data_IF_487423588962
#
_entry.id   IF_487423588962
#
_cell.length_a   1.000
_cell.length_b   1.000
_cell.length_c   1.000
_cell.angle_alpha   90.00
_cell.angle_beta   90.00
_cell.angle_gamma   90.00
#
_symmetry.space_group_name_H-M   'P 1'
#
loop_
_entity.id
_entity.type
_entity.pdbx_description
1 polymer ?
#
# COMPACT_ATOMS: atom_id res chain seq x y z
N UNK A 1 15.40 -18.35 4.87
CA UNK A 1 14.21 -18.77 4.58
C UNK A 1 12.80 -17.74 4.66
N UNK A 2 11.99 -17.02 3.63
CA UNK A 2 11.70 -15.96 3.13
C UNK A 2 10.39 -16.61 4.19
N UNK A 3 9.76 -15.70 4.99
CA UNK A 3 8.24 -15.77 5.36
C UNK A 3 7.86 -16.26 4.32
N UNK A 4 6.28 -17.24 5.12
CA UNK A 4 5.41 -17.59 4.03
C UNK A 4 4.41 -16.45 3.98
N UNK A 5 4.33 -15.02 3.25
CA UNK A 5 3.74 -14.02 3.03
C UNK A 5 2.09 -14.59 2.69
N UNK A 6 1.41 -14.70 3.61
CA UNK A 6 -0.21 -14.39 3.41
C UNK A 6 -0.80 -13.68 3.07
N UNK A 7 -1.42 -13.83 1.37
CA UNK A 7 -2.22 -12.03 1.29
C UNK A 7 -3.49 -12.14 0.52
N UNK A 8 -4.08 -13.42 0.60
CA UNK A 8 -5.34 -13.75 0.62
C UNK A 8 -6.18 -14.54 1.82
N UNK A 9 -7.48 -13.74 1.55
CA UNK A 9 -8.46 -14.68 2.27
C UNK A 9 -8.77 -13.84 3.47
N UNK A 10 -7.57 -12.93 3.72
CA UNK A 10 -7.41 -12.34 5.50
C UNK A 10 -7.68 -10.92 5.00
N UNK A 11 -7.73 -10.41 6.69
CA UNK A 11 -8.15 -9.22 6.96
C UNK A 11 -7.05 -8.60 7.99
N UNK A 12 -6.28 -7.64 7.76
CA UNK A 12 -5.14 -7.25 8.24
C UNK A 12 -5.49 -5.64 8.78
N UNK A 13 -5.04 -5.46 10.09
CA UNK A 13 -4.62 -4.42 10.82
C UNK A 13 -3.31 -3.76 9.96
N UNK A 14 -3.18 -2.66 9.83
CA UNK A 14 -1.62 -2.21 9.08
C UNK A 14 -1.38 -0.55 9.74
N UNK A 15 -0.31 -0.53 9.58
CA UNK A 15 0.33 1.17 10.00
C UNK A 15 1.18 1.26 8.43
N UNK A 16 0.76 2.16 8.16
CA UNK A 16 1.51 3.21 7.29
C UNK A 16 2.08 4.48 7.75
N UNK A 17 3.47 4.17 7.64
CA UNK A 17 4.18 5.75 7.97
C UNK A 17 4.47 6.24 6.70
N UNK A 18 4.57 7.62 6.98
CA UNK A 18 5.27 8.36 6.12
C UNK A 18 6.73 8.58 5.79
N UNK A 19 7.00 8.53 4.65
CA UNK A 19 9.00 8.54 4.37
C UNK A 19 9.36 9.80 5.36
N UNK A 20 8.35 11.32 4.99
CA UNK A 20 8.99 12.43 5.10
C UNK A 20 8.69 13.26 6.12
N UNK A 21 7.53 12.72 7.06
CA UNK A 21 6.90 12.87 7.82
C UNK A 21 6.87 11.75 9.31
N UNK A 22 7.10 12.53 10.54
CA UNK A 22 6.35 11.52 11.24
C UNK A 22 5.34 11.10 11.65
N UNK A 23 4.15 11.06 10.76
CA UNK A 23 3.03 10.84 10.60
C UNK A 23 3.01 9.47 10.19
N UNK A 24 1.65 8.45 11.08
CA UNK A 24 1.30 6.82 10.45
C UNK A 24 -0.11 7.43 10.57
N UNK A 25 -0.29 6.06 9.15
CA UNK A 25 -1.86 5.90 9.28
C UNK A 25 -2.07 4.91 9.44
N UNK A 26 -3.21 4.49 10.74
CA UNK A 26 -3.67 3.04 11.11
C UNK A 26 -5.01 2.68 10.82
N UNK A 27 -5.27 1.47 10.84
CA UNK A 27 -6.45 0.99 9.87
C UNK A 27 -6.35 -0.36 9.69
N UNK A 28 -7.47 -0.97 9.03
CA UNK A 28 -7.57 -2.41 9.08
C UNK A 28 -8.30 -2.45 7.40
N UNK A 29 -7.91 -3.23 6.63
CA UNK A 29 -8.60 -3.69 5.45
C UNK A 29 -8.39 -5.40 4.76
N UNK A 30 -9.26 -5.93 4.03
CA UNK A 30 -8.97 -6.91 3.09
C UNK A 30 -8.00 -6.94 1.75
N UNK A 31 -7.62 -6.08 1.84
CA UNK A 31 -7.03 -5.45 0.57
C UNK A 31 -6.03 -4.26 1.09
N UNK A 32 -4.90 -4.40 1.67
CA UNK A 32 -3.76 -3.40 1.92
C UNK A 32 -3.47 -2.44 0.68
N UNK A 33 -3.06 -3.54 -0.32
CA UNK A 33 -2.71 -2.55 -1.51
C UNK A 33 -3.11 -1.62 -2.12
N UNK A 34 -4.86 -1.85 -2.19
CA UNK A 34 -5.63 -1.05 -2.92
C UNK A 34 -5.71 0.04 -1.57
N UNK A 35 -6.10 -0.51 -0.38
CA UNK A 35 -6.10 0.74 0.44
C UNK A 35 -4.83 1.66 0.54
N UNK A 36 -3.87 1.25 0.59
CA UNK A 36 -2.54 2.05 0.37
C UNK A 36 -2.56 3.09 -0.67
N UNK A 37 -2.68 2.59 -2.11
CA UNK A 37 -2.73 3.22 -3.88
C UNK A 37 -4.22 4.36 -3.46
N UNK A 38 -5.31 4.09 -2.57
CA UNK A 38 -6.61 4.98 -2.27
C UNK A 38 -5.80 6.23 -1.38
N UNK A 39 -4.87 6.02 -0.47
CA UNK A 39 -4.51 6.92 0.83
C UNK A 39 -3.96 8.14 -0.03
N UNK A 40 -2.88 7.10 -1.21
CA UNK A 40 -2.06 8.14 -2.45
C UNK A 40 -1.74 7.66 -3.11
N UNK A 41 -1.66 8.18 -4.73
CA UNK A 41 -1.61 7.99 -5.93
C UNK A 41 0.02 7.55 -5.87
N UNK A 42 0.79 8.23 -5.79
CA UNK A 42 2.48 7.71 -5.59
C UNK A 42 2.34 7.43 -3.94
N UNK A 43 1.53 6.15 -3.61
CA UNK A 43 1.79 5.62 -2.49
C UNK A 43 3.28 5.08 -2.22
N UNK A 44 4.18 4.57 -2.90
CA UNK A 44 5.31 4.14 -2.87
C UNK A 44 6.46 4.77 -2.45
N UNK A 45 6.18 6.64 -2.73
CA UNK A 45 6.93 7.12 -2.14
C UNK A 45 7.08 8.48 -1.46
N UNK A 46 5.23 8.28 -0.97
CA UNK A 46 4.45 8.78 0.03
C UNK A 46 4.84 8.20 1.08
N UNK A 47 4.63 7.13 1.50
CA UNK A 47 4.74 5.98 2.79
C UNK A 47 5.95 5.64 2.84
N UNK A 48 6.82 5.12 3.99
CA UNK A 48 7.94 4.45 4.55
C UNK A 48 7.35 2.78 4.57
N UNK A 49 7.61 2.43 3.36
CA UNK A 49 7.31 1.09 3.47
C UNK A 49 8.43 0.04 4.11
N UNK A 50 9.39 0.28 4.42
CA UNK A 50 10.16 -0.10 5.16
C UNK A 50 10.24 0.01 6.86
N UNK A 51 9.54 0.92 7.48
CA UNK A 51 9.19 1.00 8.30
C UNK A 51 7.20 0.56 8.39
N UNK A 52 6.58 0.30 7.48
CA UNK A 52 5.45 0.23 7.52
C UNK A 52 5.16 -1.39 8.03
N UNK A 53 4.09 -1.51 8.43
CA UNK A 53 3.37 -3.00 8.82
C UNK A 53 2.26 -3.49 8.41
N UNK A 54 2.17 -4.75 9.07
CA UNK A 54 0.65 -5.46 8.21
C UNK A 54 0.63 -6.70 10.07
N UNK A 55 -0.52 -6.67 10.28
CA UNK A 55 -0.69 -7.76 11.50
C UNK A 55 -2.17 -8.40 10.73
N UNK A 56 -2.07 -9.62 10.68
CA UNK A 56 -2.92 -10.86 10.23
C UNK A 56 -4.13 -10.95 11.22
N UNK A 57 -5.69 -10.22 11.17
CA UNK A 57 -6.80 -11.04 11.33
C UNK A 57 -7.29 -12.23 11.36
N UNK A 58 -7.78 -12.57 11.69
CA UNK A 58 -8.86 -14.08 12.25
C UNK A 58 -10.25 -13.49 11.24
N UNK A 59 -10.79 -12.71 11.32
CA UNK A 59 -12.21 -11.85 10.77
C UNK A 59 -12.05 -10.35 11.37
N UNK A 60 -13.05 -9.98 10.87
CA UNK A 60 -13.06 -8.14 10.90
C UNK A 60 -13.21 -7.72 11.67
N UNK A 61 -14.20 -8.98 12.63
CA UNK A 61 -14.23 -7.75 14.12
C UNK A 61 -12.25 -7.91 14.33
N UNK A 62 -11.77 -8.54 14.68
CA UNK A 62 -10.23 -8.92 14.87
C UNK A 62 -9.96 -7.97 14.57
N UNK A 63 -9.84 -7.95 13.30
CA UNK A 63 -8.66 -6.61 12.47
C UNK A 63 -9.45 -5.30 13.47
N UNK A 64 -10.56 -5.35 13.74
CA UNK A 64 -11.12 -3.69 14.12
C UNK A 64 -10.28 -3.49 15.79
N UNK A 65 -10.64 -5.05 16.28
CA UNK A 65 -10.06 -5.00 17.89
C UNK A 65 -8.37 -4.50 18.01
N UNK A 66 -7.92 -5.32 16.91
CA UNK A 66 -6.01 -4.67 16.31
C UNK A 66 -6.12 -3.40 15.91
N UNK A 67 -7.07 -2.60 15.35
CA UNK A 67 -7.09 -1.69 14.54
C UNK A 67 -6.91 -0.38 16.27
N UNK A 68 -8.27 -0.53 17.12
CA UNK A 68 -8.18 -0.09 17.88
C UNK A 68 -7.02 -0.19 19.42
N UNK A 69 -6.84 -1.69 19.70
CA UNK A 69 -5.21 -1.60 20.33
C UNK A 69 -4.03 -0.87 19.92
N UNK A 70 -3.77 -0.68 18.48
CA UNK A 70 -2.88 -0.34 18.23
C UNK A 70 -3.19 1.59 17.97
N UNK A 71 -4.10 1.54 18.55
CA UNK A 71 -4.68 3.25 17.83
C UNK A 71 -4.86 3.86 19.37
N UNK A 72 -5.40 3.40 20.44
CA UNK A 72 -5.89 3.53 22.12
C UNK A 72 -4.86 4.45 22.42
N UNK A 73 -3.50 3.80 22.64
CA UNK A 73 -2.62 4.35 23.13
C UNK A 73 -2.13 5.80 22.52
N UNK A 74 -2.32 5.99 21.77
CA UNK A 74 -1.96 7.10 20.69
C UNK A 74 -2.62 7.93 20.27
N UNK A 75 -3.82 8.41 21.17
CA UNK A 75 -5.38 9.56 21.52
C UNK A 75 -4.13 11.32 21.61
N UNK A 76 -3.22 10.99 22.75
CA UNK A 76 -2.72 12.26 22.45
C UNK A 76 -1.73 12.47 21.34
N UNK A 77 -1.16 11.66 20.19
CA UNK A 77 -0.80 11.96 18.81
C UNK A 77 -1.78 12.14 18.11
N UNK A 78 -2.95 12.09 18.06
CA UNK A 78 -3.95 11.75 16.49
C UNK A 78 -3.73 13.12 15.61
N UNK A 79 -3.41 13.59 14.67
CA UNK A 79 -3.08 14.39 13.60
C UNK A 79 -4.35 14.47 12.90
N UNK A 80 -4.62 15.98 11.87
CA UNK A 80 -5.17 15.37 11.12
C UNK A 80 -4.64 14.39 9.43
N UNK A 81 -5.12 14.50 8.48
CA UNK A 81 -4.53 14.13 7.18
C UNK A 81 -3.65 14.79 6.73
N UNK A 82 -2.58 14.35 6.02
CA UNK A 82 -1.48 15.66 5.58
C UNK A 82 -2.51 15.71 4.15
N UNK A 83 -2.11 16.82 4.17
CA UNK A 83 -2.67 17.48 2.35
C UNK A 83 -2.86 16.68 1.07
N UNK A 84 -2.10 16.11 0.94
CA UNK A 84 -1.72 15.25 -0.36
C UNK A 84 -2.28 13.55 -0.14
N UNK A 85 -2.98 13.22 1.34
CA UNK A 85 -3.92 12.61 1.35
C UNK A 85 -5.20 12.59 0.49
N UNK A 86 -6.02 11.59 -0.42
CA UNK A 86 -7.19 12.14 -0.73
C UNK A 86 -8.31 11.98 0.06
N UNK A 87 -9.17 12.87 0.30
CA UNK A 87 -9.66 13.60 1.31
C UNK A 87 -11.06 12.15 1.73
N UNK A 88 -11.43 11.50 0.48
CA UNK A 88 -11.91 10.60 0.55
C UNK A 88 -11.51 9.23 1.60
N UNK A 89 -10.35 9.40 1.58
CA UNK A 89 -9.29 7.84 2.24
C UNK A 89 -9.00 8.18 3.49
N UNK A 90 -9.08 9.15 4.14
CA UNK A 90 -8.05 10.10 4.92
C UNK A 90 -8.77 10.11 6.57
N UNK A 91 -9.44 9.37 6.65
CA UNK A 91 -9.92 8.70 7.85
C UNK A 91 -9.57 9.99 9.26
N UNK A 92 -10.35 10.41 10.41
CA UNK A 92 -10.62 12.02 10.79
C UNK A 92 -9.34 11.55 11.74
N UNK A 93 -9.33 10.85 12.64
CA UNK A 93 -9.13 9.84 13.69
C UNK A 93 -8.27 8.88 13.79
N UNK A 94 -7.76 8.68 12.59
CA UNK A 94 -6.71 7.55 12.28
C UNK A 94 -5.50 7.65 12.04
N UNK A 95 -4.75 8.87 11.52
CA UNK A 95 -3.88 9.36 11.63
C UNK A 95 -3.48 9.82 13.28
N UNK A 96 -1.79 9.39 13.52
CA UNK A 96 -1.02 10.02 13.82
C UNK A 96 0.05 10.62 13.78
N UNK A 97 1.10 11.90 14.58
CA UNK A 97 1.98 12.09 14.64
C UNK A 97 2.91 12.21 15.64
N UNK A 98 4.06 11.65 15.37
CA UNK A 98 4.89 11.66 16.74
C UNK A 98 4.89 10.46 17.42
N UNK A 99 4.46 9.20 16.95
CA UNK A 99 4.19 8.40 17.39
C UNK A 99 5.39 6.73 17.01
N UNK A 100 5.52 6.75 15.28
CA UNK A 100 6.36 5.81 14.69
C UNK A 100 6.89 4.87 15.67
N UNK A 101 7.96 5.56 16.18
CA UNK A 101 8.90 4.04 17.06
C UNK A 101 7.57 3.14 18.04
N UNK A 102 7.23 4.41 18.27
CA UNK A 102 5.61 3.27 19.53
C UNK A 102 4.82 2.22 19.07
N UNK A 103 4.51 2.46 17.64
CA UNK A 103 3.64 1.77 16.57
C UNK A 103 4.67 0.54 16.16
N UNK A 104 5.85 0.67 16.06
CA UNK A 104 6.48 0.04 15.67
C UNK A 104 6.62 -1.21 16.84
N UNK A 105 7.08 -0.78 17.92
CA UNK A 105 6.87 -1.60 19.18
C UNK A 105 5.58 -2.08 19.63
N UNK A 106 4.43 -1.54 19.56
CA UNK A 106 3.37 -1.96 19.64
C UNK A 106 2.93 -3.35 18.61
N UNK A 107 3.39 -3.37 17.33
CA UNK A 107 3.27 -4.07 16.09
C UNK A 107 4.32 -5.33 16.82
N UNK A 108 5.39 -4.98 16.93
CA UNK A 108 5.94 -6.26 17.63
C UNK A 108 5.70 -7.31 18.59
N UNK A 109 5.06 -6.08 19.67
CA UNK A 109 4.62 -6.98 20.95
C UNK A 109 3.47 -7.96 20.23
N UNK A 110 2.34 -7.84 19.46
CA UNK A 110 1.42 -8.34 18.79
C UNK A 110 2.09 -9.98 18.38
N UNK A 111 3.25 -9.45 17.57
CA UNK A 111 3.66 -10.69 17.59
C UNK A 111 4.15 -11.79 18.35
N UNK A 112 5.02 -10.65 19.47
CA UNK A 112 5.16 -12.04 20.58
C UNK A 112 4.05 -12.59 21.01
N UNK A 113 2.60 -11.84 20.93
CA UNK A 113 1.38 -12.62 21.91
C UNK A 113 1.18 -13.59 20.87
N UNK A 114 1.88 -14.12 19.62
CA UNK A 114 1.03 -15.28 18.50
C UNK A 114 0.44 -14.37 17.42
N UNK A 115 0.33 -13.14 16.89
CA UNK A 115 0.37 -12.34 15.92
C UNK A 115 1.14 -13.23 14.66
N UNK A 116 0.45 -13.34 13.17
CA UNK A 116 1.18 -13.13 12.54
C UNK A 116 1.41 -11.63 11.95
N UNK A 117 2.63 -11.40 12.24
CA UNK A 117 3.03 -9.68 11.60
C UNK A 117 4.10 -10.09 10.46
N UNK A 118 3.93 -8.55 9.12
CA UNK A 118 4.45 -8.39 7.64
C UNK A 118 5.36 -7.52 7.94
N UNK A 119 6.25 -7.45 7.30
CA UNK A 119 6.94 -6.26 7.23
C UNK A 119 5.99 -5.50 5.55
N UNK A 120 5.64 -4.19 5.63
CA UNK A 120 4.75 -3.96 4.86
C UNK A 120 5.02 -4.12 3.03
N UNK A 121 6.72 -3.56 2.82
CA UNK A 121 7.74 -3.73 1.77
C UNK A 121 6.95 -4.99 1.25
N UNK A 122 7.22 -6.11 2.23
CA UNK A 122 7.70 -7.38 1.83
C UNK A 122 5.72 -8.35 1.38
N UNK A 123 5.12 -7.72 2.15
CA UNK A 123 3.49 -8.31 2.13
C UNK A 123 3.44 -7.21 0.98
N UNK A 124 3.65 -6.37 0.47
CA UNK A 124 2.93 -5.22 -0.83
C UNK A 124 3.41 -5.68 -1.99
N UNK A 125 5.16 -6.34 -1.84
CA UNK A 125 5.48 -6.84 -2.97
C UNK A 125 4.98 -8.53 -3.73
N UNK A 126 4.46 -8.94 -2.39
CA UNK A 126 4.04 -10.75 -2.77
C UNK A 126 2.77 -10.05 -3.61
N UNK A 127 1.93 -8.82 -2.55
CA UNK A 127 0.42 -8.69 -3.44
C UNK A 127 0.88 -8.25 -4.82
N UNK A 128 1.67 -6.99 -4.85
CA UNK A 128 1.44 -7.16 -6.46
C UNK A 128 2.62 -8.17 -7.64
N UNK A 129 2.92 -8.51 -6.73
CA UNK A 129 3.31 -10.01 -7.92
C UNK A 129 2.50 -11.17 -8.37
N UNK A 130 1.75 -11.27 -7.53
CA UNK A 130 0.01 -12.28 -8.14
C UNK A 130 -0.99 -10.85 -8.88
N UNK A 131 -0.50 -9.98 -9.33
CA UNK A 131 -1.28 -9.14 -10.46
C UNK A 131 -0.19 -8.93 -11.61
N UNK A 132 0.59 -9.42 -11.60
CA UNK A 132 1.49 -9.39 -13.14
C UNK A 132 1.08 -9.99 -14.25
N UNK A 133 0.21 -11.15 -13.88
CA UNK A 133 -0.46 -12.24 -14.80
C UNK A 133 -1.41 -11.37 -15.57
N UNK A 134 -2.15 -10.48 -15.09
CA UNK A 134 -3.21 -9.83 -15.59
C UNK A 134 -2.65 -8.04 -15.90
N UNK A 135 -1.19 -7.82 -15.69
CA UNK A 135 -0.98 -6.84 -15.69
C UNK A 135 -0.72 -6.08 -17.77
N UNK A 136 -0.53 -7.11 -18.43
CA UNK A 136 -0.75 -7.15 -19.95
C UNK A 136 -1.91 -6.17 -20.37
N UNK A 137 -2.62 -7.23 -19.99
CA UNK A 137 -4.50 -6.75 -20.56
C UNK A 137 -4.92 -5.69 -20.25
N UNK A 138 -4.62 -5.66 -18.76
CA UNK A 138 -5.03 -3.95 -18.05
C UNK A 138 -4.08 -2.79 -19.03
N UNK A 139 -2.90 -2.79 -18.69
CA UNK A 139 -1.94 -1.66 -19.12
C UNK A 139 -2.17 -1.67 -20.89
N UNK A 140 -2.80 -2.44 -21.49
CA UNK A 140 -3.34 -2.51 -22.98
C UNK A 140 -4.60 -1.68 -23.14
N UNK A 141 -5.65 -1.98 -22.12
CA UNK A 141 -6.70 -0.59 -21.95
C UNK A 141 -6.52 0.27 -21.35
N UNK A 142 -5.21 0.50 -20.47
CA UNK A 142 -4.61 1.94 -20.20
C UNK A 142 -4.24 2.86 -21.13
N UNK A 143 -3.27 2.07 -21.84
CA UNK A 143 -2.54 2.61 -23.16
C UNK A 143 -2.86 1.93 -24.47
N UNK A 144 -3.99 2.38 -25.47
CA UNK A 144 -4.16 1.25 -26.74
C UNK A 144 -3.23 1.39 -27.13
N UNK A 145 -3.13 0.34 -28.23
CA UNK A 145 -2.02 0.41 -29.49
C UNK A 145 -2.14 1.30 -30.32
N UNK A 146 -3.33 1.77 -30.88
CA UNK A 146 -3.68 2.63 -31.76
C UNK A 146 -3.73 4.47 -31.40
N UNK A 147 -3.47 4.70 -31.84
CA UNK A 147 -2.66 6.37 -31.54
C UNK A 147 -3.96 7.16 -31.29
N UNK A 148 -5.30 6.96 -32.15
CA UNK A 148 -6.05 7.54 -32.28
C UNK A 148 -6.65 7.27 -30.80
N UNK A 149 -6.91 6.56 -30.62
CA UNK A 149 -7.17 6.29 -28.96
C UNK A 149 -6.94 6.49 -27.47
N UNK A 150 -5.77 7.35 -27.86
CA UNK A 150 -5.24 7.89 -26.56
C UNK A 150 -5.46 9.06 -26.89
N UNK A 151 -5.62 9.52 -25.29
CA UNK A 151 -5.70 10.61 -24.93
C UNK A 151 -4.44 10.82 -24.15
N UNK A 152 -3.01 11.36 -24.96
CA UNK A 152 -1.76 11.90 -24.18
C UNK A 152 -1.99 12.83 -23.04
N UNK A 153 -1.40 12.30 -21.78
CA UNK A 153 -1.36 12.53 -20.48
C UNK A 153 -2.65 13.06 -19.56
N UNK A 154 -3.49 12.02 -20.28
CA UNK A 154 -4.83 11.08 -19.58
C UNK A 154 -4.61 10.70 -18.32
N UNK A 155 -5.84 10.55 -17.93
CA UNK A 155 -6.12 9.49 -16.44
C UNK A 155 -5.05 8.08 -16.38
N UNK A 156 -5.43 7.15 -17.81
CA UNK A 156 -5.03 6.36 -18.22
C UNK A 156 -3.60 5.82 -18.13
N UNK A 157 -2.90 6.80 -18.95
CA UNK A 157 -1.73 6.95 -18.59
C UNK A 157 -0.81 7.65 -17.95
N UNK A 158 -1.45 8.12 -16.79
CA UNK A 158 -0.72 9.05 -15.37
C UNK A 158 -1.22 7.64 -14.48
N UNK A 159 -2.39 6.86 -14.55
CA UNK A 159 -2.74 5.62 -13.65
C UNK A 159 -1.61 4.58 -13.75
N UNK A 160 -1.32 4.29 -15.56
CA UNK A 160 -0.12 3.09 -15.99
C UNK A 160 1.05 3.46 -15.42
N UNK A 161 1.50 4.95 -15.76
CA UNK A 161 3.19 5.53 -15.11
C UNK A 161 2.94 4.78 -13.65
N UNK A 162 2.31 5.74 -12.92
CA UNK A 162 1.90 5.61 -11.28
C UNK A 162 2.01 4.14 -10.83
N UNK A 163 1.48 3.36 -11.35
CA UNK A 163 1.17 1.69 -11.24
C UNK A 163 2.66 0.95 -11.53
N UNK A 164 3.38 1.53 -12.45
CA UNK A 164 4.43 0.93 -13.15
C UNK A 164 5.82 1.23 -12.53
N UNK A 165 6.00 2.50 -11.58
CA UNK A 165 6.61 2.97 -10.62
C UNK A 165 6.38 2.02 -9.15
N UNK A 166 4.85 2.24 -8.79
CA UNK A 166 5.05 1.05 -7.90
C UNK A 166 5.27 -0.06 -7.50
N UNK A 167 5.39 -1.12 -9.14
CA UNK A 167 6.39 -2.10 -9.27
C UNK A 167 7.61 -2.35 -9.27
N UNK A 168 8.34 -1.34 -9.72
CA UNK A 168 9.57 -0.82 -9.92
C UNK A 168 10.36 -0.47 -8.33
N UNK A 169 9.44 0.53 -7.56
CA UNK A 169 9.72 0.56 -5.91
C UNK A 169 9.89 -0.65 -5.14
N UNK A 170 8.73 -1.46 -5.92
CA UNK A 170 9.20 -2.85 -5.08
C UNK A 170 10.20 -3.85 -5.45
N UNK A 171 10.89 -3.04 -6.29
CA UNK A 171 12.06 -4.47 -6.81
C UNK A 171 11.41 -5.33 -8.15
N UNK A 172 10.30 -5.18 -8.58
CA UNK A 172 9.71 -6.05 -9.22
C UNK A 172 10.02 -5.26 -10.98
N UNK A 173 10.52 -6.19 -11.53
CA UNK A 173 10.56 -5.79 -13.28
C UNK A 173 9.43 -5.77 -14.02
N UNK A 174 8.33 -4.61 -14.47
CA UNK A 174 7.03 -4.72 -14.89
C UNK A 174 7.83 -5.14 -16.15
N UNK A 175 8.49 -4.77 -16.82
CA UNK A 175 9.09 -4.65 -18.30
C UNK A 175 8.63 -6.51 -19.32
N UNK A 176 8.84 -7.33 -18.71
CA UNK A 176 8.41 -8.81 -19.03
C UNK A 176 6.73 -8.94 -19.31
N UNK A 177 5.95 -8.27 -18.94
CA UNK A 177 4.91 -8.96 -18.46
C UNK A 177 3.92 -7.50 -19.28
N UNK A 178 4.24 -6.15 -19.96
CA UNK A 178 3.87 -5.29 -20.43
C UNK A 178 3.74 -5.71 -22.01
N UNK A 179 2.66 -5.12 -22.29
CA UNK A 179 3.07 -5.00 -24.10
C UNK A 179 3.88 -4.27 -24.88
N UNK A 180 4.82 -4.28 -25.86
CA UNK A 180 5.74 -4.24 -26.41
C UNK A 180 5.66 -2.45 -26.95
N UNK A 181 4.30 -1.75 -27.61
CA UNK A 181 4.04 -0.41 -27.44
C UNK A 181 4.29 -0.08 -26.07
N UNK A 182 3.51 0.13 -24.79
CA UNK A 182 3.71 0.23 -23.41
C UNK A 182 5.30 -0.06 -22.81
N UNK A 183 5.72 -0.95 -23.26
CA UNK A 183 7.32 -1.27 -22.81
C UNK A 183 7.98 0.00 -23.65
N UNK A 184 7.72 0.31 -24.88
CA UNK A 184 8.26 1.85 -25.24
C UNK A 184 8.18 2.86 -24.84
N UNK A 185 6.70 2.95 -24.05
CA UNK A 185 6.32 4.49 -23.87
C UNK A 185 6.86 4.49 -22.44
N UNK A 186 6.83 3.82 -21.69
CA UNK A 186 7.76 3.47 -20.57
C UNK A 186 9.12 4.07 -20.02
N UNK A 187 10.00 3.49 -21.09
CA UNK A 187 11.25 3.63 -21.31
C UNK A 187 11.89 5.16 -21.80
N UNK A 188 10.56 5.74 -22.08
CA UNK A 188 10.77 7.03 -22.09
C UNK A 188 10.02 8.11 -21.36
#
# INVERSE_FOLDING_TARGET
MQPDIRIDGRVFAYVFPCAWEDYAKIGFSRDPLQRIGALHRRWFEFFDLDAGALVEAESERDARDLELQLRAPFRAHRAPAPMTVQDKAGGRTEWVRGANQALLLAVTALGDHGYHCYPLRAWLQAALAQRLDRLHDWASVQLPEEEGLRMPGGPGELALRDTLDGFRALDIDPMPWLPRHVQRWYAY
#
